data_IF_826984258280
#
_entry.id   IF_826984258280
#
_cell.length_a   1.000
_cell.length_b   1.000
_cell.length_c   1.000
_cell.angle_alpha   90.00
_cell.angle_beta   90.00
_cell.angle_gamma   90.00
#
_symmetry.space_group_name_H-M   'P 1'
#
loop_
_entity.id
_entity.type
_entity.pdbx_description
1 polymer ?
#
# COMPACT_ATOMS: atom_id res chain seq x y z
N UNK A 1 -71.84 12.54 -32.16
CA UNK A 1 -72.84 12.70 -31.66
C UNK A 1 -72.28 13.05 -30.05
N UNK A 2 -72.01 14.17 -29.30
CA UNK A 2 -73.11 15.33 -28.47
C UNK A 2 -73.16 14.38 -27.14
N UNK A 3 -73.60 15.38 -25.93
CA UNK A 3 -73.79 16.75 -25.65
C UNK A 3 -72.73 16.90 -24.26
N UNK A 4 -71.53 17.75 -23.87
CA UNK A 4 -72.41 19.60 -23.55
C UNK A 4 -73.18 19.14 -22.14
N UNK A 5 -72.45 20.04 -21.28
CA UNK A 5 -73.20 20.22 -19.66
C UNK A 5 -72.21 20.60 -18.92
N UNK A 6 -72.01 21.43 -18.64
CA UNK A 6 -71.85 22.98 -18.42
C UNK A 6 -72.71 22.94 -17.16
N UNK A 7 -72.48 23.54 -15.79
CA UNK A 7 -73.13 24.76 -15.01
C UNK A 7 -72.66 25.02 -13.76
N UNK A 8 -72.26 26.44 -13.91
CA UNK A 8 -71.74 27.14 -12.88
C UNK A 8 -72.50 27.34 -11.21
N UNK A 9 -71.89 27.27 -10.33
CA UNK A 9 -72.11 28.89 -9.39
C UNK A 9 -71.68 28.96 -8.31
N UNK A 10 -70.74 29.92 -7.72
CA UNK A 10 -70.71 30.98 -7.04
C UNK A 10 -70.87 30.84 -4.96
N UNK A 11 -69.69 31.14 -5.04
CA UNK A 11 -69.52 32.01 -3.52
C UNK A 11 -70.37 32.20 -2.49
N UNK A 12 -69.92 32.09 -1.59
CA UNK A 12 -69.62 32.91 -0.14
C UNK A 12 -68.38 32.78 0.64
N UNK A 13 -67.67 34.17 0.64
CA UNK A 13 -66.76 34.22 1.89
C UNK A 13 -67.58 33.91 3.78
N UNK A 14 -66.26 33.77 4.18
CA UNK A 14 -66.55 34.53 5.37
C UNK A 14 -65.23 33.67 6.50
N UNK A 15 -64.88 34.91 7.23
CA UNK A 15 -63.44 34.63 7.98
C UNK A 15 -63.27 33.65 8.89
N UNK A 16 -62.18 33.05 9.23
CA UNK A 16 -61.82 32.44 10.88
C UNK A 16 -60.25 32.42 10.84
N UNK A 17 -59.98 33.69 11.47
CA UNK A 17 -58.54 33.33 12.55
C UNK A 17 -58.33 32.36 13.00
N UNK A 18 -57.92 31.43 13.14
CA UNK A 18 -57.25 30.26 13.78
C UNK A 18 -55.36 29.63 13.07
N UNK A 19 -54.40 30.48 13.59
CA UNK A 19 -53.07 29.92 13.86
C UNK A 19 -53.53 28.22 14.27
N UNK A 20 -52.67 27.62 13.42
CA UNK A 20 -51.56 26.34 13.97
C UNK A 20 -50.57 26.27 13.46
N UNK A 21 -49.99 26.34 14.56
CA UNK A 21 -48.00 26.28 14.09
C UNK A 21 -48.37 24.68 13.94
N UNK A 22 -48.06 24.37 12.22
CA UNK A 22 -47.59 23.06 12.01
C UNK A 22 -46.34 23.01 12.33
N UNK A 23 -45.55 22.88 13.72
CA UNK A 23 -44.30 22.30 13.98
C UNK A 23 -44.07 21.12 12.88
N UNK A 24 -43.18 21.20 12.02
CA UNK A 24 -42.64 20.10 11.25
C UNK A 24 -41.46 19.76 12.11
N UNK A 25 -41.24 18.36 12.30
CA UNK A 25 -39.95 17.93 13.01
C UNK A 25 -39.11 18.18 11.80
N UNK A 26 -38.02 18.96 12.35
CA UNK A 26 -36.57 19.00 12.18
C UNK A 26 -36.31 17.17 12.04
N UNK A 27 -36.21 16.33 10.79
CA UNK A 27 -35.37 15.26 10.84
C UNK A 27 -34.01 16.06 10.99
N UNK A 28 -33.33 15.17 12.10
CA UNK A 28 -32.28 15.37 12.53
C UNK A 28 -31.36 14.89 11.05
N UNK A 29 -30.63 14.60 10.71
CA UNK A 29 -29.97 13.61 9.82
C UNK A 29 -28.79 13.14 10.86
N UNK A 30 -29.58 11.78 11.05
CA UNK A 30 -29.03 10.77 11.80
C UNK A 30 -27.15 10.85 10.78
N UNK A 31 -26.35 10.77 11.51
CA UNK A 31 -25.28 10.87 10.44
C UNK A 31 -25.52 9.33 9.99
N UNK A 32 -24.91 8.97 8.64
CA UNK A 32 -25.15 7.74 7.77
C UNK A 32 -23.70 7.12 8.55
N UNK A 33 -23.83 6.45 9.29
CA UNK A 33 -22.94 5.21 9.38
C UNK A 33 -23.06 5.25 8.17
N UNK A 34 -21.52 5.19 7.61
CA UNK A 34 -20.81 4.76 6.31
C UNK A 34 -20.57 3.45 6.67
N UNK A 35 -21.65 2.18 6.67
CA UNK A 35 -20.79 0.72 7.05
C UNK A 35 -19.86 1.12 5.98
N UNK A 36 -18.44 0.78 5.74
CA UNK A 36 -17.42 0.50 5.09
C UNK A 36 -17.35 -0.79 4.64
N UNK A 37 -18.03 -1.06 3.08
CA UNK A 37 -18.17 -1.87 2.61
C UNK A 37 -16.81 -2.57 2.59
N UNK A 38 -17.28 -3.70 3.15
CA UNK A 38 -15.56 -3.92 2.91
C UNK A 38 -15.65 -5.19 1.49
N UNK A 39 -14.93 -4.64 0.50
CA UNK A 39 -15.07 -4.84 -0.58
C UNK A 39 -14.29 -6.15 -0.60
N UNK A 40 -15.08 -7.42 -1.14
CA UNK A 40 -14.41 -8.64 -1.15
C UNK A 40 -14.18 -9.22 -2.73
N UNK A 41 -13.12 -9.46 -2.77
CA UNK A 41 -12.77 -10.42 -4.39
C UNK A 41 -12.95 -11.58 -4.50
N UNK A 42 -13.42 -12.17 -5.44
CA UNK A 42 -13.69 -13.69 -5.15
C UNK A 42 -12.85 -14.00 -5.78
N UNK A 43 -11.82 -15.61 -5.40
CA UNK A 43 -10.68 -15.60 -6.13
C UNK A 43 -10.57 -16.45 -7.11
N UNK A 44 -12.32 -16.73 -6.82
CA UNK A 44 -12.53 -18.21 -7.99
C UNK A 44 -12.61 -17.55 -9.82
N UNK A 45 -12.98 -16.36 -9.68
CA UNK A 45 -12.62 -15.25 -10.85
C UNK A 45 -11.21 -15.64 -11.74
N UNK A 46 -10.26 -15.54 -11.09
CA UNK A 46 -9.04 -15.74 -11.86
C UNK A 46 -9.03 -17.23 -12.61
N UNK A 47 -9.53 -18.00 -12.36
CA UNK A 47 -10.00 -19.23 -13.01
C UNK A 47 -10.17 -18.94 -14.08
N UNK A 48 -11.42 -17.90 -14.47
CA UNK A 48 -12.70 -17.75 -15.72
C UNK A 48 -11.89 -16.73 -16.45
N UNK A 49 -10.90 -15.82 -16.14
CA UNK A 49 -10.07 -14.62 -16.63
C UNK A 49 -9.51 -15.23 -17.70
N UNK A 50 -9.35 -14.32 -19.28
CA UNK A 50 -9.05 -14.58 -20.20
C UNK A 50 -7.27 -14.67 -19.70
N UNK A 51 -6.49 -15.14 -20.93
CA UNK A 51 -4.98 -15.21 -20.78
C UNK A 51 -4.84 -13.58 -20.55
N UNK A 52 -3.88 -13.13 -20.54
CA UNK A 52 -3.30 -11.84 -19.97
C UNK A 52 -2.47 -11.49 -21.44
N UNK A 53 -2.78 -10.54 -22.40
CA UNK A 53 -1.77 -9.73 -23.43
C UNK A 53 -1.37 -8.86 -23.49
N UNK A 54 -1.51 -7.81 -22.53
CA UNK A 54 -0.56 -6.52 -22.18
C UNK A 54 0.66 -6.96 -20.73
N UNK A 55 1.43 -5.99 -20.80
CA UNK A 55 2.13 -6.04 -19.70
C UNK A 55 1.64 -5.73 -18.38
N UNK A 56 0.47 -4.78 -18.63
CA UNK A 56 -0.43 -4.30 -17.35
C UNK A 56 -1.42 -5.13 -16.96
N UNK A 57 -2.11 -6.26 -17.47
CA UNK A 57 -2.69 -7.23 -17.74
C UNK A 57 -1.88 -8.86 -16.38
N UNK A 58 -0.65 -8.33 -17.08
CA UNK A 58 -0.04 -9.43 -16.06
C UNK A 58 0.47 -9.32 -14.90
N UNK A 59 0.61 -7.89 -14.67
CA UNK A 59 1.35 -7.07 -13.56
C UNK A 59 0.03 -7.28 -12.33
N UNK A 60 -1.63 -6.84 -12.87
CA UNK A 60 -2.53 -6.90 -12.48
C UNK A 60 -2.33 -8.54 -11.93
N UNK A 61 -2.80 -9.71 -12.90
CA UNK A 61 -3.35 -10.68 -12.73
C UNK A 61 -2.20 -11.15 -11.38
N UNK A 62 -0.89 -10.73 -11.50
CA UNK A 62 0.45 -11.15 -10.38
C UNK A 62 0.22 -10.81 -8.91
N UNK A 63 -0.78 -9.20 -8.74
CA UNK A 63 -1.18 -8.93 -7.96
C UNK A 63 -2.57 -9.89 -6.66
N UNK A 64 -3.49 -9.89 -8.37
CA UNK A 64 -4.13 -11.08 -7.41
C UNK A 64 -3.98 -12.67 -6.89
N UNK A 65 -3.17 -12.98 -8.02
CA UNK A 65 -2.17 -14.29 -7.79
C UNK A 65 -1.37 -14.46 -6.39
N UNK A 66 -0.94 -13.14 -6.19
CA UNK A 66 -0.08 -13.22 -4.94
C UNK A 66 -1.56 -13.30 -3.34
N UNK A 67 -2.43 -12.78 -3.54
CA UNK A 67 -3.43 -12.75 -2.99
C UNK A 67 -4.29 -14.03 -2.93
N UNK A 68 -4.59 -14.66 -3.99
CA UNK A 68 -5.80 -15.72 -4.07
C UNK A 68 -4.81 -17.13 -4.19
N UNK A 69 -3.46 -17.51 -4.34
CA UNK A 69 -3.05 -18.78 -4.32
C UNK A 69 -2.42 -19.51 -2.87
N UNK A 70 -2.85 -20.11 -2.36
CA UNK A 70 -2.67 -20.73 -0.78
C UNK A 70 -1.20 -21.71 -1.59
N UNK A 71 0.14 -21.37 -1.23
CA UNK A 71 1.30 -22.54 -1.72
C UNK A 71 2.35 -22.56 -0.77
N UNK A 72 3.25 -23.20 -0.53
CA UNK A 72 4.88 -23.29 -0.05
C UNK A 72 5.39 -23.28 -1.02
N UNK A 73 6.73 -22.91 -0.78
CA UNK A 73 8.01 -22.37 -1.33
C UNK A 73 9.16 -21.98 -0.66
N UNK A 74 10.15 -22.96 -1.07
CA UNK A 74 11.89 -22.37 -1.21
C UNK A 74 12.34 -21.59 -1.60
N UNK A 75 13.15 -20.51 -1.27
CA UNK A 75 13.51 -19.27 -1.83
C UNK A 75 15.03 -18.97 -1.65
N UNK A 76 15.68 -18.08 -2.01
CA UNK A 76 16.63 -17.74 -2.45
C UNK A 76 16.82 -15.94 -2.71
N UNK A 77 17.59 -15.50 -1.35
CA UNK A 77 17.24 -14.08 -1.54
C UNK A 77 19.28 -13.94 -1.63
N UNK A 78 19.57 -13.41 -2.76
CA UNK A 78 20.62 -12.49 -3.07
C UNK A 78 21.23 -11.32 -3.20
N UNK A 79 22.14 -10.90 -2.46
CA UNK A 79 22.42 -9.22 -2.08
C UNK A 79 23.42 -9.05 -1.92
N UNK A 80 24.03 -8.10 -1.88
CA UNK A 80 25.05 -7.29 -1.14
C UNK A 80 25.40 -7.90 0.12
N UNK A 81 24.95 -8.35 0.93
CA UNK A 81 25.12 -9.05 2.27
C UNK A 81 25.11 -10.60 2.39
N UNK A 82 25.40 -11.14 1.05
CA UNK A 82 25.43 -12.24 0.62
C UNK A 82 24.15 -13.46 -0.15
N UNK A 83 24.10 -14.78 0.65
CA UNK A 83 23.32 -15.61 -0.46
C UNK A 83 22.23 -16.36 1.18
N UNK A 84 20.54 -15.74 1.22
CA UNK A 84 19.54 -16.40 2.02
C UNK A 84 19.25 -17.54 1.38
N UNK A 85 19.10 -18.90 2.40
CA UNK A 85 17.49 -19.46 1.95
C UNK A 85 16.53 -19.10 2.71
N UNK A 86 15.55 -19.02 1.91
CA UNK A 86 13.87 -18.98 2.53
C UNK A 86 13.11 -20.26 2.64
N UNK A 87 12.09 -20.62 3.62
CA UNK A 87 11.22 -21.72 3.02
C UNK A 87 9.69 -20.34 3.27
N UNK A 88 8.73 -20.27 2.38
CA UNK A 88 7.65 -19.66 2.73
C UNK A 88 6.79 -20.38 2.67
N UNK A 89 5.24 -19.54 3.23
CA UNK A 89 4.04 -19.99 3.17
C UNK A 89 3.00 -19.04 2.87
N UNK A 90 2.28 -19.27 2.08
CA UNK A 90 0.85 -18.38 1.98
C UNK A 90 -0.53 -19.38 2.38
N UNK A 91 -0.92 -18.51 2.94
CA UNK A 91 -2.27 -19.40 3.66
C UNK A 91 -3.62 -18.39 3.67
N UNK A 92 -4.79 -18.76 3.14
CA UNK A 92 -6.23 -17.81 3.37
C UNK A 92 -6.84 -18.74 4.57
N UNK A 93 -7.27 -17.57 5.44
CA UNK A 93 -8.09 -18.26 6.41
C UNK A 93 -9.57 -17.44 6.54
N UNK A 94 -10.73 -17.79 5.87
CA UNK A 94 -11.71 -17.17 6.04
C UNK A 94 -11.49 -15.44 5.41
N UNK A 95 -10.71 -15.32 4.47
CA UNK A 95 -10.83 -14.18 3.71
C UNK A 95 -9.64 -13.51 4.05
N UNK A 96 -8.58 -13.88 4.81
CA UNK A 96 -7.83 -13.73 5.42
C UNK A 96 -6.45 -13.84 5.16
N UNK A 97 -5.53 -13.05 4.38
CA UNK A 97 -4.19 -14.04 4.31
C UNK A 97 -3.31 -14.15 5.67
N UNK A 98 -2.27 -15.10 5.30
CA UNK A 98 -1.37 -15.31 6.05
C UNK A 98 0.09 -15.88 5.49
N UNK A 99 1.06 -14.92 5.37
CA UNK A 99 2.08 -14.70 5.01
C UNK A 99 3.01 -15.31 6.00
N UNK A 100 4.30 -16.41 5.78
CA UNK A 100 5.12 -16.74 6.65
C UNK A 100 6.40 -17.02 5.81
N UNK A 101 7.62 -16.06 6.08
CA UNK A 101 9.00 -16.43 5.67
C UNK A 101 9.99 -16.85 6.99
N UNK A 102 10.21 -17.65 6.66
CA UNK A 102 11.13 -18.06 7.98
C UNK A 102 12.93 -18.45 7.15
N UNK A 103 13.96 -18.11 7.50
CA UNK A 103 15.24 -18.05 6.97
C UNK A 103 15.85 -19.39 7.62
N UNK A 104 16.29 -19.89 6.67
CA UNK A 104 17.05 -21.67 6.89
C UNK A 104 18.37 -21.60 7.05
N UNK A 105 18.92 -20.54 6.73
CA UNK A 105 20.31 -20.27 7.07
C UNK A 105 20.63 -19.12 8.21
N UNK A 106 21.83 -19.04 9.14
CA UNK A 106 22.60 -17.87 9.92
C UNK A 106 21.25 -18.08 11.25
N UNK A 107 21.17 -16.82 12.28
CA UNK A 107 20.32 -16.71 12.92
C UNK A 107 19.11 -16.93 12.44
N UNK A 108 18.13 -17.54 13.61
CA UNK A 108 16.40 -17.75 13.44
C UNK A 108 15.86 -16.69 13.02
N UNK A 109 15.57 -16.72 11.74
CA UNK A 109 14.36 -15.27 11.89
C UNK A 109 13.67 -16.00 11.24
N UNK A 110 12.04 -15.19 11.68
CA UNK A 110 10.44 -15.59 11.62
C UNK A 110 9.99 -14.35 10.98
N UNK A 111 9.59 -14.53 9.99
CA UNK A 111 8.82 -13.05 9.56
C UNK A 111 7.21 -13.65 9.56
N UNK A 112 6.25 -13.34 9.89
CA UNK A 112 5.10 -13.07 9.71
C UNK A 112 3.85 -12.13 9.52
N UNK A 113 3.51 -12.13 8.52
CA UNK A 113 2.38 -10.85 8.26
C UNK A 113 1.10 -11.76 7.99
N UNK A 114 -0.12 -10.76 8.68
CA UNK A 114 -0.92 -11.24 8.79
C UNK A 114 -2.03 -9.95 8.33
N UNK A 115 -2.74 -10.27 7.12
CA UNK A 115 -3.79 -8.69 6.49
C UNK A 115 -4.68 -9.04 5.19
N UNK A 116 -4.83 -8.09 4.83
CA UNK A 116 -6.08 -8.00 3.52
C UNK A 116 -5.25 -7.46 2.29
N UNK A 117 -5.61 -7.70 1.53
CA UNK A 117 -5.49 -6.58 0.04
C UNK A 117 -5.81 -5.60 0.43
N UNK A 118 -4.76 -4.79 -0.14
CA UNK A 118 -5.42 -3.19 -0.97
C UNK A 118 -4.46 -2.02 0.71
N UNK A 119 -3.64 -2.26 0.73
CA UNK A 119 -2.87 -1.20 1.78
C UNK A 119 -1.88 0.07 0.94
N UNK A 120 -2.84 0.04 0.00
CA UNK A 120 -2.27 1.52 -0.92
C UNK A 120 -3.98 2.10 -0.57
N UNK A 121 -3.83 3.36 -0.17
CA UNK A 121 -4.12 4.53 0.17
C UNK A 121 -4.62 5.23 1.34
N UNK A 122 -4.04 6.09 1.73
CA UNK A 122 -5.08 6.50 3.01
C UNK A 122 -5.85 7.73 2.11
N UNK A 123 -7.21 8.58 3.09
CA UNK A 123 -7.95 9.83 2.57
C UNK A 123 -6.98 10.31 3.25
N UNK A 124 -6.05 11.54 2.24
CA UNK A 124 -5.51 12.63 3.06
C UNK A 124 -6.29 13.96 2.55
N UNK A 125 -7.55 14.15 2.06
CA UNK A 125 -8.17 15.07 2.01
C UNK A 125 -7.77 15.25 0.63
N UNK A 126 -7.50 14.48 -0.47
CA UNK A 126 -7.15 14.61 -2.09
C UNK A 126 -7.49 12.89 -2.06
N UNK A 127 -7.77 12.91 -3.28
CA UNK A 127 -7.99 11.64 -4.07
C UNK A 127 -7.11 10.50 -3.79
N UNK A 128 -7.82 9.52 -3.48
CA UNK A 128 -7.18 8.28 -3.01
C UNK A 128 -6.87 7.30 -4.00
N UNK A 129 -5.55 7.11 -3.93
CA UNK A 129 -5.62 5.76 -4.70
C UNK A 129 -5.67 4.77 -4.21
N UNK A 130 -6.42 3.96 -5.21
CA UNK A 130 -7.45 3.12 -4.88
C UNK A 130 -6.56 1.54 -4.49
N UNK A 131 -7.42 0.67 -3.09
CA UNK A 131 -6.38 0.02 -2.81
C UNK A 131 -6.59 -1.25 -3.52
N UNK A 132 -7.43 -1.45 -4.32
CA UNK A 132 -7.59 -2.64 -5.04
C UNK A 132 -5.96 -2.84 -6.27
N UNK A 133 -5.82 -4.42 -6.01
CA UNK A 133 -4.61 -4.68 -7.44
C UNK A 133 -5.23 -4.31 -8.80
N UNK A 134 -6.10 -3.84 -9.39
CA UNK A 134 -6.22 -3.23 -10.39
C UNK A 134 -6.25 -1.65 -10.45
N UNK A 135 -6.65 -1.07 -8.93
CA UNK A 135 -6.01 0.02 -8.56
C UNK A 135 -4.64 0.52 -8.75
N UNK A 136 -4.19 -0.29 -8.56
CA UNK A 136 -2.42 -0.67 -7.94
C UNK A 136 -1.88 -0.55 -9.62
N UNK A 137 -1.87 -1.03 -10.57
CA UNK A 137 -2.30 -1.60 -11.67
C UNK A 137 -2.19 -0.11 -12.13
N UNK A 138 -3.31 0.44 -12.36
CA UNK A 138 -3.72 1.78 -13.28
C UNK A 138 -2.83 2.75 -12.22
N UNK A 139 -2.31 2.94 -11.30
CA UNK A 139 -1.44 3.77 -10.53
C UNK A 139 0.17 3.85 -10.92
N UNK A 140 0.26 2.31 -11.22
CA UNK A 140 1.46 2.22 -11.47
C UNK A 140 1.85 2.59 -13.05
N UNK A 141 1.19 2.11 -13.44
CA UNK A 141 1.36 2.61 -15.27
C UNK A 141 1.55 3.60 -15.40
N UNK A 142 1.17 5.13 -14.59
CA UNK A 142 1.48 6.15 -14.60
C UNK A 142 3.02 6.49 -14.11
N UNK A 143 3.70 5.81 -13.76
CA UNK A 143 5.22 6.09 -13.52
C UNK A 143 6.38 5.47 -13.48
N UNK A 144 5.99 4.60 -14.05
CA UNK A 144 6.60 2.99 -15.09
C UNK A 144 6.13 2.62 -16.47
N UNK A 145 7.19 2.52 -17.09
CA UNK A 145 7.19 1.64 -18.37
C UNK A 145 7.06 0.15 -18.29
N UNK A 146 6.08 -0.78 -18.25
CA UNK A 146 5.92 -2.30 -18.50
C UNK A 146 6.31 -2.94 -19.45
N UNK A 147 6.81 -3.41 -19.76
CA UNK A 147 7.34 -4.62 -20.50
C UNK A 147 7.26 -5.81 -20.96
N UNK A 148 6.87 -6.75 -22.19
CA UNK A 148 6.95 -8.22 -21.99
C UNK A 148 8.27 -8.56 -22.48
N UNK A 149 9.42 -9.72 -21.57
CA UNK A 149 10.55 -9.84 -22.02
C UNK A 149 10.31 -11.32 -22.94
N UNK A 150 11.48 -12.07 -22.60
CA UNK A 150 11.16 -13.58 -23.62
C UNK A 150 11.36 -14.16 -22.01
N UNK A 151 10.39 -15.34 -22.39
CA UNK A 151 9.86 -16.47 -21.59
C UNK A 151 11.07 -17.67 -21.47
N UNK A 152 11.08 -17.43 -19.61
CA UNK A 152 12.17 -18.28 -19.46
C UNK A 152 11.54 -19.61 -18.47
N UNK A 153 12.40 -20.60 -18.01
CA UNK A 153 12.22 -21.51 -17.12
C UNK A 153 12.81 -21.11 -15.35
N UNK A 154 11.99 -21.19 -14.46
CA UNK A 154 12.15 -20.81 -13.25
C UNK A 154 11.23 -21.98 -12.45
N UNK A 155 12.04 -22.55 -11.40
CA UNK A 155 11.60 -23.44 -10.59
C UNK A 155 11.24 -24.50 -11.52
N UNK A 156 11.58 -25.37 -12.44
CA UNK A 156 11.11 -26.13 -13.26
C UNK A 156 9.72 -25.57 -14.13
N UNK A 157 9.22 -24.67 -14.15
CA UNK A 157 7.92 -23.91 -14.40
C UNK A 157 8.43 -22.79 -16.12
N UNK A 158 7.44 -22.72 -16.96
CA UNK A 158 7.26 -21.65 -17.82
C UNK A 158 6.80 -20.37 -16.90
N UNK A 159 7.91 -19.33 -17.20
CA UNK A 159 7.70 -18.06 -17.13
C UNK A 159 7.86 -17.00 -17.69
N UNK A 160 7.05 -15.77 -17.79
CA UNK A 160 6.89 -14.66 -18.35
C UNK A 160 7.71 -13.63 -17.83
N UNK A 161 8.35 -13.11 -18.42
CA UNK A 161 9.24 -12.03 -17.88
C UNK A 161 8.52 -10.34 -18.07
N UNK A 162 7.95 -10.17 -16.85
CA UNK A 162 7.60 -8.26 -17.33
C UNK A 162 8.87 -7.24 -16.80
N UNK A 163 9.48 -6.51 -17.36
CA UNK A 163 10.10 -5.58 -17.13
C UNK A 163 9.47 -4.86 -16.72
N UNK A 164 9.80 -3.60 -15.72
CA UNK A 164 9.12 -2.24 -15.08
C UNK A 164 10.28 -1.61 -14.83
N UNK A 165 10.05 -0.50 -15.63
CA UNK A 165 10.88 0.53 -15.77
C UNK A 165 10.39 2.06 -15.33
N UNK A 166 10.89 2.48 -14.77
CA UNK A 166 10.54 4.29 -13.69
C UNK A 166 10.73 5.16 -15.22
N UNK A 167 9.90 5.67 -15.34
CA UNK A 167 9.55 7.20 -16.05
C UNK A 167 10.76 8.20 -15.84
N UNK A 168 11.08 8.36 -14.03
CA UNK A 168 11.68 9.09 -13.59
C UNK A 168 12.99 8.31 -13.01
N UNK A 169 14.07 9.53 -12.54
CA UNK A 169 14.87 8.71 -12.11
C UNK A 169 15.24 8.27 -10.57
N UNK A 170 13.94 8.19 -9.91
CA UNK A 170 13.65 8.80 -8.74
C UNK A 170 13.57 7.26 -8.15
N UNK A 171 13.20 6.26 -8.43
CA UNK A 171 13.23 5.32 -8.34
C UNK A 171 13.96 3.82 -8.92
N UNK A 172 14.03 2.67 -8.14
CA UNK A 172 14.91 1.57 -8.62
C UNK A 172 13.32 0.95 -9.31
N UNK A 173 14.40 0.34 -10.89
CA UNK A 173 13.48 -0.84 -12.13
C UNK A 173 13.25 -1.66 -11.35
N UNK A 174 12.60 -2.59 -11.45
CA UNK A 174 12.34 -4.31 -11.59
C UNK A 174 12.38 -4.93 -12.35
N UNK A 175 12.70 -6.86 -12.50
CA UNK A 175 12.49 -7.33 -13.64
C UNK A 175 11.63 -8.36 -12.75
N UNK A 176 10.53 -9.17 -12.87
CA UNK A 176 9.92 -9.78 -12.67
C UNK A 176 9.44 -11.05 -13.75
N UNK A 177 9.58 -12.32 -13.33
CA UNK A 177 9.00 -13.73 -13.69
C UNK A 177 8.17 -14.09 -13.25
N UNK A 178 7.19 -14.07 -13.63
CA UNK A 178 5.38 -14.14 -13.64
C UNK A 178 5.45 -16.05 -14.27
N UNK A 179 4.93 -16.85 -13.17
CA UNK A 179 4.25 -18.20 -13.75
C UNK A 179 3.62 -18.02 -14.88
N UNK A 180 3.99 -18.78 -15.91
CA UNK A 180 2.72 -18.43 -17.01
C UNK A 180 1.38 -19.21 -16.52
N UNK A 181 1.03 -19.82 -15.55
CA UNK A 181 -0.04 -20.52 -15.59
C UNK A 181 -0.98 -19.99 -14.81
N UNK A 182 0.03 -19.24 -13.08
CA UNK A 182 -0.93 -18.62 -12.52
C UNK A 182 -0.43 -17.44 -12.37
N UNK A 183 0.36 -16.91 -12.62
CA UNK A 183 0.69 -15.39 -12.69
C UNK A 183 1.57 -15.09 -11.28
N UNK A 184 1.88 -16.30 -10.50
CA UNK A 184 2.74 -15.96 -9.16
C UNK A 184 4.05 -15.52 -9.59
N UNK A 185 4.96 -14.62 -8.70
CA UNK A 185 6.14 -14.38 -9.00
C UNK A 185 6.89 -15.20 -8.44
N UNK A 186 7.59 -15.60 -9.63
CA UNK A 186 9.15 -16.58 -9.45
C UNK A 186 10.09 -16.07 -8.96
N UNK A 187 10.51 -15.21 -9.64
CA UNK A 187 11.81 -15.02 -9.12
C UNK A 187 11.33 -13.00 -9.55
N UNK A 188 12.17 -12.34 -8.58
CA UNK A 188 12.38 -10.50 -8.93
C UNK A 188 13.56 -10.33 -8.61
N UNK A 189 14.09 -9.18 -9.97
CA UNK A 189 15.76 -8.54 -9.28
C UNK A 189 15.13 -6.74 -9.44
N UNK A 190 16.00 -6.83 -8.38
CA UNK A 190 15.82 -4.76 -8.10
C UNK A 190 16.68 -4.49 -8.90
N UNK A 191 16.84 -3.37 -9.80
CA UNK A 191 17.98 -2.68 -10.62
C UNK A 191 17.85 -1.56 -9.94
N UNK A 192 19.24 -1.44 -9.99
CA UNK A 192 19.46 0.21 -9.79
C UNK A 192 19.48 1.12 -10.59
N UNK A 193 19.79 2.60 -10.36
CA UNK A 193 19.35 3.89 -11.44
C UNK A 193 20.60 3.53 -12.90
N UNK A 194 21.74 2.45 -12.72
CA UNK A 194 22.45 2.14 -13.97
C UNK A 194 21.81 1.10 -14.69
N UNK A 195 20.78 0.73 -13.96
CA UNK A 195 20.97 -1.14 -14.87
C UNK A 195 21.21 -2.30 -14.17
N UNK A 196 22.17 -2.06 -13.04
CA UNK A 196 22.43 -3.29 -12.37
C UNK A 196 21.73 -3.63 -11.51
N UNK A 197 22.02 -5.33 -11.26
CA UNK A 197 20.64 -5.84 -10.07
C UNK A 197 21.54 -6.03 -8.81
N UNK A 198 20.69 -5.40 -7.74
CA UNK A 198 21.67 -4.86 -6.80
C UNK A 198 20.70 -6.33 -6.07
N UNK A 199 19.45 -6.90 -6.24
CA UNK A 199 19.14 -7.65 -5.30
C UNK A 199 18.48 -9.09 -6.20
N UNK A 200 18.61 -10.29 -6.21
CA UNK A 200 17.70 -11.14 -6.85
C UNK A 200 16.87 -11.86 -6.09
N UNK A 201 15.52 -11.90 -6.09
CA UNK A 201 14.57 -13.07 -5.20
C UNK A 201 14.31 -13.99 -5.75
N UNK A 202 14.68 -14.99 -5.81
CA UNK A 202 14.23 -16.61 -6.34
C UNK A 202 13.76 -17.75 -6.18
N UNK A 203 12.19 -18.12 -6.41
CA UNK A 203 11.84 -19.12 -6.06
C UNK A 203 12.70 -20.81 -6.51
N UNK A 204 13.38 -21.30 -5.80
CA UNK A 204 14.11 -22.31 -6.30
C UNK A 204 13.22 -23.72 -6.06
N UNK A 205 11.82 -24.25 -5.45
CA UNK A 205 10.92 -24.70 -5.41
C UNK A 205 9.34 -24.41 -5.15
N UNK A 206 8.13 -24.15 -5.65
CA UNK A 206 7.09 -24.01 -5.13
C UNK A 206 6.52 -25.26 -5.47
N UNK A 207 5.80 -25.67 -4.27
CA UNK A 207 4.78 -26.36 -3.86
C UNK A 207 3.45 -26.49 -5.19
N UNK A 208 2.72 -27.45 -5.32
CA UNK A 208 1.45 -26.92 -5.88
C UNK A 208 0.68 -26.35 -5.47
N UNK A 209 0.86 -24.84 -6.01
CA UNK A 209 -0.34 -23.36 -5.52
C UNK A 209 -1.94 -24.05 -5.98
N UNK A 210 -2.66 -23.70 -5.18
CA UNK A 210 -3.77 -24.17 -4.93
C UNK A 210 -4.98 -22.82 -4.97
N UNK A 211 -5.47 -22.68 -6.02
CA UNK A 211 -6.47 -21.59 -6.20
C UNK A 211 -7.47 -21.49 -4.78
N UNK A 212 -7.49 -20.40 -3.84
CA UNK A 212 -8.62 -19.98 -3.22
C UNK A 212 -9.99 -20.28 -3.20
N UNK A 213 -11.11 -20.96 -3.25
CA UNK A 213 -12.52 -21.07 -3.23
C UNK A 213 -13.28 -20.21 -2.67
N UNK A 214 -12.83 -19.17 -2.42
CA UNK A 214 -13.42 -18.48 -1.92
C UNK A 214 -13.24 -16.73 -2.29
N UNK A 215 -13.56 -15.52 -1.22
CA UNK A 215 -13.59 -14.18 -1.39
C UNK A 215 -12.29 -13.67 -0.43
N UNK A 216 -11.14 -12.58 -0.57
CA UNK A 216 -10.25 -12.08 -0.01
C UNK A 216 -10.91 -10.54 0.31
N UNK A 217 -10.80 -10.32 1.76
CA UNK A 217 -11.13 -9.17 1.70
C UNK A 217 -10.38 -8.07 1.35
N UNK A 218 -10.30 -6.59 0.79
CA UNK A 218 -9.87 -5.53 0.89
C UNK A 218 -9.72 -4.76 1.86
N UNK A 219 -8.72 -3.96 2.18
CA UNK A 219 -8.78 -3.37 3.08
C UNK A 219 -9.22 -1.88 2.81
N UNK A 220 -10.10 -1.30 3.75
CA UNK A 220 -10.78 0.34 4.01
C UNK A 220 -10.12 0.91 3.65
N UNK A 221 -10.11 1.93 3.14
CA UNK A 221 -9.12 3.56 3.23
C UNK A 221 -9.07 3.76 4.81
N UNK A 222 -7.80 4.19 5.26
CA UNK A 222 -7.76 4.45 6.32
C UNK A 222 -7.53 6.01 6.96
N UNK A 223 -7.68 6.59 7.73
CA UNK A 223 -7.07 8.00 8.00
C UNK A 223 -6.11 8.18 8.33
N UNK A 224 -4.73 8.56 7.78
CA UNK A 224 -3.72 7.98 8.79
C UNK A 224 -3.43 8.89 9.84
N UNK A 225 -2.77 8.39 10.86
CA UNK A 225 -2.48 9.00 12.71
C UNK A 225 -2.41 10.41 12.51
N UNK A 226 -2.60 11.45 13.19
CA UNK A 226 -2.61 12.81 13.46
C UNK A 226 -0.87 12.93 13.70
N UNK A 227 -0.12 13.24 12.99
CA UNK A 227 1.63 13.46 13.53
C UNK A 227 1.86 15.02 13.28
N UNK A 228 2.50 15.85 14.03
CA UNK A 228 3.10 17.02 14.14
C UNK A 228 4.00 17.39 12.93
N UNK A 229 4.40 16.12 12.18
CA UNK A 229 5.28 16.41 11.14
C UNK A 229 5.45 15.53 9.86
N UNK A 230 5.67 16.22 9.24
CA UNK A 230 5.23 15.51 7.40
C UNK A 230 6.38 15.63 6.28
N UNK A 231 6.68 15.12 5.45
CA UNK A 231 7.37 15.68 4.53
C UNK A 231 6.83 16.65 3.14
N UNK A 232 7.52 17.50 3.21
CA UNK A 232 7.05 18.58 2.21
C UNK A 232 7.55 17.88 0.46
N UNK A 233 8.18 17.39 0.51
CA UNK A 233 8.25 16.36 -0.99
C UNK A 233 8.40 14.91 -0.95
N UNK A 234 7.64 14.28 -1.35
CA UNK A 234 7.65 13.16 -2.04
C UNK A 234 8.39 12.71 -3.62
N UNK A 235 8.94 11.95 -3.79
CA UNK A 235 8.35 11.24 -5.77
C UNK A 235 6.84 11.22 -5.51
N UNK A 236 6.32 11.55 -6.74
CA UNK A 236 5.16 12.02 -7.52
C UNK A 236 4.62 10.31 -7.62
N UNK A 237 3.57 10.11 -6.99
CA UNK A 237 2.72 8.78 -6.67
C UNK A 237 2.72 8.14 -5.53
N UNK A 238 3.61 8.47 -4.82
CA UNK A 238 3.64 8.21 -3.16
C UNK A 238 2.91 8.42 -2.91
N UNK A 239 2.32 7.78 -2.25
CA UNK A 239 0.98 7.79 -0.84
C UNK A 239 0.93 7.24 0.21
N UNK A 240 0.58 7.87 1.30
CA UNK A 240 0.90 7.34 2.65
C UNK A 240 -0.03 6.24 2.79
N UNK A 241 0.74 5.11 3.86
CA UNK A 241 0.66 3.72 4.15
C UNK A 241 0.43 3.81 5.70
N UNK A 242 -1.25 2.91 6.04
CA UNK A 242 -1.53 2.68 7.41
C UNK A 242 -0.30 1.98 7.97
N UNK A 243 -0.12 2.65 8.96
CA UNK A 243 0.99 2.19 10.14
C UNK A 243 0.52 1.97 11.35
N UNK A 244 0.62 0.46 12.21
CA UNK A 244 0.31 0.33 13.63
C UNK A 244 1.62 1.26 14.62
N UNK A 245 1.14 2.73 15.44
CA UNK A 245 1.54 3.26 16.25
C UNK A 245 2.22 2.13 17.15
N UNK A 246 3.78 2.17 16.81
CA UNK A 246 4.99 1.36 18.28
C UNK A 246 5.47 2.33 18.46
N UNK A 247 4.84 2.02 20.52
CA UNK A 247 5.90 2.41 21.42
C UNK A 247 7.17 1.72 21.07
N UNK A 248 8.50 1.94 21.65
CA UNK A 248 9.46 1.53 21.72
C UNK A 248 9.48 0.74 22.80
N UNK A 249 10.31 0.36 23.07
CA UNK A 249 10.77 -0.76 24.66
C UNK A 249 10.88 0.15 26.09
N UNK A 250 10.75 1.67 25.65
CA UNK A 250 11.07 2.70 26.34
C UNK A 250 9.52 3.34 26.76
N UNK A 251 8.58 2.89 25.98
CA UNK A 251 7.24 3.59 26.38
C UNK A 251 7.23 5.00 25.47
N UNK A 252 8.14 5.17 24.68
CA UNK A 252 8.52 6.72 23.77
C UNK A 252 7.69 6.22 22.61
N UNK A 253 6.67 6.79 22.46
CA UNK A 253 5.88 7.02 21.05
C UNK A 253 6.95 7.59 20.00
N UNK A 254 7.37 6.48 18.42
CA UNK A 254 8.22 7.09 17.87
C UNK A 254 7.48 6.82 16.84
N UNK A 255 7.42 8.08 15.99
CA UNK A 255 6.63 8.51 14.80
C UNK A 255 7.04 7.95 13.70
N UNK A 256 5.85 7.22 13.22
CA UNK A 256 6.27 6.08 11.80
C UNK A 256 5.11 6.87 10.83
N UNK A 257 5.75 7.22 9.62
CA UNK A 257 4.87 6.96 8.44
C UNK A 257 5.26 6.26 7.07
N UNK A 258 4.54 5.61 6.50
CA UNK A 258 5.10 5.02 5.75
C UNK A 258 4.29 5.11 4.08
N UNK A 259 5.04 5.42 3.16
CA UNK A 259 4.69 5.53 1.49
C UNK A 259 4.80 4.88 0.69
N UNK A 260 3.79 4.46 -0.36
CA UNK A 260 4.33 3.22 -1.33
C UNK A 260 3.81 4.22 -2.64
N UNK A 261 4.44 3.91 -3.79
CA UNK A 261 3.64 4.05 -4.85
C UNK A 261 3.30 2.70 -5.67
N UNK A 262 2.99 1.63 -4.53
CA UNK A 262 2.29 0.12 -5.18
C UNK A 262 3.54 -0.62 -5.57
N UNK A 263 4.61 -0.04 -6.05
CA UNK A 263 6.26 -1.09 -6.51
C UNK A 263 6.64 -1.13 -5.39
N UNK A 264 7.47 0.40 -5.16
CA UNK A 264 8.65 1.01 -4.31
C UNK A 264 7.74 1.43 -2.39
N UNK A 265 8.56 1.28 -1.61
CA UNK A 265 7.99 1.84 -0.29
C UNK A 265 8.97 2.58 0.23
N UNK A 266 8.98 3.82 1.13
CA UNK A 266 9.82 4.20 1.85
C UNK A 266 8.92 4.36 3.79
N UNK A 267 9.65 3.98 4.55
CA UNK A 267 9.67 4.53 5.70
C UNK A 267 10.38 5.66 6.71
N UNK A 268 9.43 6.49 7.47
CA UNK A 268 10.01 7.50 7.64
C UNK A 268 9.91 7.47 9.41
N UNK A 269 10.84 7.55 10.19
CA UNK A 269 10.88 7.63 11.81
C UNK A 269 11.22 8.80 12.36
N UNK A 270 10.22 9.23 13.07
CA UNK A 270 10.97 10.55 14.03
C UNK A 270 10.93 9.93 15.43
N UNK A 271 12.07 10.48 16.06
CA UNK A 271 12.02 10.01 17.53
C UNK A 271 12.71 11.40 18.34
N UNK A 272 12.53 11.57 19.33
CA UNK A 272 13.21 12.59 20.50
C UNK A 272 14.79 11.84 20.53
N UNK A 273 15.89 12.50 20.42
CA UNK A 273 17.21 12.37 21.17
C UNK A 273 17.19 12.43 22.65
N UNK A 274 17.04 11.36 23.31
CA UNK A 274 17.34 10.87 24.78
C UNK A 274 18.70 10.98 25.38
N UNK A 275 18.90 11.91 26.57
CA UNK A 275 20.24 11.17 26.69
C UNK A 275 20.34 9.86 27.61
N UNK A 276 21.53 9.48 27.29
CA UNK A 276 21.68 7.87 27.76
C UNK A 276 21.14 6.69 26.87
N UNK A 277 19.99 7.14 25.92
CA UNK A 277 19.83 6.02 24.53
C UNK A 277 20.78 6.17 23.35
N UNK A 278 20.88 4.81 22.91
CA UNK A 278 21.57 4.49 21.60
C UNK A 278 20.97 5.45 20.57
N UNK A 279 21.32 6.29 19.56
CA UNK A 279 21.39 7.04 18.63
C UNK A 279 21.83 6.75 17.54
N UNK A 280 21.23 7.08 15.88
CA UNK A 280 22.02 6.38 14.93
C UNK A 280 22.86 7.08 14.67
N UNK A 281 24.40 6.81 14.16
CA UNK A 281 24.87 8.49 13.71
C UNK A 281 24.45 8.77 12.04
N UNK A 282 23.98 10.19 11.94
CA UNK A 282 23.79 10.55 11.08
C UNK A 282 24.51 10.31 9.33
N UNK A 283 23.81 10.14 8.68
CA UNK A 283 24.86 9.50 7.36
C UNK A 283 23.60 8.56 6.59
N UNK A 284 24.50 8.12 5.59
CA UNK A 284 23.61 6.81 4.66
C UNK A 284 24.53 5.58 5.15
N UNK A 285 22.92 4.27 5.78
CA UNK A 285 23.34 3.33 6.09
C UNK A 285 22.86 2.69 4.99
N UNK A 286 23.67 1.35 4.58
CA UNK A 286 22.41 0.08 4.28
C UNK A 286 22.27 -0.69 5.01
N UNK A 287 21.21 -1.35 4.69
CA UNK A 287 20.34 -2.57 5.47
C UNK A 287 20.04 -3.24 4.77
N UNK A 288 20.76 -3.93 3.99
CA UNK A 288 20.94 -5.42 2.99
C UNK A 288 20.59 -4.84 1.56
N UNK A 289 19.21 -4.61 1.24
CA UNK A 289 19.09 -4.17 -0.05
C UNK A 289 18.37 -2.32 0.12
N UNK A 290 17.86 -2.28 1.46
CA UNK A 290 17.19 -1.18 1.96
C UNK A 290 18.68 -0.25 2.30
N UNK A 291 18.77 1.24 2.23
CA UNK A 291 19.01 2.62 2.58
C UNK A 291 18.55 2.87 3.41
N UNK A 292 19.28 3.48 4.29
CA UNK A 292 18.30 4.95 5.57
C UNK A 292 19.65 5.75 5.64
N UNK A 293 18.54 6.85 5.38
CA UNK A 293 19.44 8.18 5.59
C UNK A 293 19.00 8.34 7.29
N UNK A 294 19.89 8.86 7.92
CA UNK A 294 19.62 9.41 9.27
C UNK A 294 20.16 10.64 9.52
N UNK A 295 19.32 11.76 10.08
CA UNK A 295 19.65 13.41 10.25
C UNK A 295 19.13 13.24 12.29
N UNK A 296 19.99 14.33 12.16
CA UNK A 296 19.29 15.02 13.45
C UNK A 296 18.98 16.42 13.42
N UNK A 297 17.96 17.01 13.53
CA UNK A 297 17.41 18.18 13.67
C UNK A 297 16.91 18.59 14.85
N UNK A 298 17.13 19.73 14.60
CA UNK A 298 16.50 20.55 16.05
C UNK A 298 14.94 21.23 16.01
N UNK A 299 14.07 20.56 17.11
CA UNK A 299 12.72 21.21 16.68
C UNK A 299 12.11 21.66 18.20
N UNK A 300 11.92 23.13 18.25
CA UNK A 300 11.32 23.84 19.37
C UNK A 300 12.65 23.62 20.11
N UNK A 301 13.85 23.61 20.02
CA UNK A 301 14.85 23.71 20.85
C UNK A 301 15.14 21.87 21.70
N UNK A 302 14.11 20.70 20.65
CA UNK A 302 14.43 19.46 21.19
C UNK A 302 15.38 18.49 20.15
N UNK A 303 16.17 18.13 20.30
CA UNK A 303 16.82 17.32 19.37
C UNK A 303 16.19 16.10 18.73
N UNK A 304 16.11 15.86 17.75
CA UNK A 304 14.95 14.86 17.06
C UNK A 304 15.79 14.02 16.40
N UNK A 305 15.75 12.60 16.11
CA UNK A 305 16.42 11.82 14.98
C UNK A 305 15.16 11.64 14.07
N UNK A 306 15.69 11.81 12.53
CA UNK A 306 14.94 11.49 11.24
C UNK A 306 15.45 10.14 10.60
N UNK A 307 14.89 9.29 10.44
CA UNK A 307 15.33 8.17 9.52
C UNK A 307 14.54 8.11 8.75
N UNK A 308 14.90 8.35 6.97
CA UNK A 308 14.09 7.53 6.23
C UNK A 308 14.56 6.41 5.67
N UNK A 309 13.99 5.29 5.49
CA UNK A 309 14.34 4.45 4.87
C UNK A 309 13.39 3.58 3.57
N UNK A 310 14.45 2.96 2.75
CA UNK A 310 13.36 2.32 1.65
C UNK A 310 14.32 1.90 0.81
N UNK A 311 13.67 1.13 -0.59
CA UNK A 311 14.54 0.49 -1.60
C UNK A 311 14.65 1.81 -2.61
N UNK A 312 15.35 2.93 -2.65
CA UNK A 312 15.47 4.38 -3.29
C UNK A 312 16.50 4.69 -3.90
N UNK A 313 17.49 5.20 -4.54
CA UNK A 313 18.52 5.99 -5.11
C UNK A 313 18.49 6.38 -3.59
N UNK A 314 19.90 6.72 -2.86
CA UNK A 314 20.36 7.69 -1.85
C UNK A 314 20.06 8.87 -1.93
N UNK A 315 20.03 9.25 -3.15
CA UNK A 315 19.80 11.23 -3.21
C UNK A 315 18.17 11.58 -3.04
N UNK A 316 17.31 10.41 -2.92
CA UNK A 316 15.78 10.54 -2.85
C UNK A 316 15.46 10.26 -1.60
N UNK A 317 16.18 9.40 -0.68
CA UNK A 317 15.83 8.92 0.93
C UNK A 317 16.83 10.83 1.48
N UNK A 318 17.57 10.94 1.05
CA UNK A 318 18.09 12.46 1.52
C UNK A 318 17.37 13.43 1.02
N UNK A 319 16.66 13.46 0.51
CA UNK A 319 15.70 14.43 0.18
C UNK A 319 14.81 14.56 0.85
N UNK A 320 13.78 13.78 0.51
CA UNK A 320 12.79 13.14 1.37
C UNK A 320 12.82 13.58 3.00
N UNK A 321 14.22 13.03 3.65
CA UNK A 321 14.41 13.51 5.08
C UNK A 321 15.03 14.99 5.51
N UNK A 322 15.85 15.60 4.56
CA UNK A 322 15.78 17.16 4.47
C UNK A 322 14.47 18.24 4.13
N UNK A 323 13.84 17.26 3.95
CA UNK A 323 12.31 18.16 3.28
C UNK A 323 10.77 18.15 4.17
N UNK A 324 11.42 17.49 5.63
CA UNK A 324 10.55 16.64 7.01
C UNK A 324 10.80 18.68 7.69
N UNK A 325 8.92 18.69 7.62
CA UNK A 325 8.40 19.94 8.08
C UNK A 325 7.91 19.67 9.65
N UNK A 326 7.70 20.66 10.42
CA UNK A 326 7.11 20.25 11.85
C UNK A 326 5.54 21.57 11.77
N UNK A 327 4.15 21.14 12.28
CA UNK A 327 3.45 21.56 12.39
C UNK A 327 3.72 22.68 13.06
N UNK A 328 3.33 23.84 12.96
CA UNK A 328 3.51 24.67 14.43
C UNK A 328 2.58 24.67 15.65
N UNK A 329 3.08 24.33 16.79
CA UNK A 329 2.28 24.31 18.11
C UNK A 329 1.18 25.26 17.70
N UNK A 330 -0.14 24.59 17.57
CA UNK A 330 -0.98 25.77 17.86
C UNK A 330 -1.15 26.28 19.39
N UNK A 331 -0.89 27.57 18.56
CA UNK A 331 -1.29 28.71 20.19
C UNK A 331 -2.22 28.62 20.60
N UNK A 332 -2.94 27.36 21.43
CA UNK A 332 -4.27 27.39 21.74
C UNK A 332 -4.24 28.68 23.23
N UNK A 333 -4.51 29.64 22.76
CA UNK A 333 -4.58 30.65 23.87
C UNK A 333 -6.03 30.51 24.53
N UNK A 334 -5.16 30.63 25.74
CA UNK A 334 -5.77 30.59 27.24
C UNK A 334 -7.41 31.28 26.55
#
# INVERSE_FOLDING_TARGET
MMKAGRTLCRLAVLSGIGGLLVSLPLAADTPRDTESVNEQFDCRQLADWDAPESPIDWFERSLWANHCYIFQARAVRIGIDGVRTLALSHDIQDGVEREVARFLDGPQVFLERRGRIGRLGWADGQEVAPASPAGVARHLDQFYRLGLGSGERIANRSAVRLDIEPLDGLRFGQRVWLDASTALPLKRELLDDRGRVVETFQITELQSPQLYEGGVFLDDLRVPPQQSWYPEWLPEGFVGQPVDTRSDRHGTEVGHRIYSDGLSTLSLFVEPIEEGRERLIPGLHRLGISLAVVRHVSVDDKPMQVVVMGELPPRVLAQVADSLAWEAASDDGE
#
